data_IF_320573165049
#
_entry.id   IF_320573165049
#
_cell.length_a   1.000
_cell.length_b   1.000
_cell.length_c   1.000
_cell.angle_alpha   90.00
_cell.angle_beta   90.00
_cell.angle_gamma   90.00
#
_symmetry.space_group_name_H-M   'P 1'
#
loop_
_entity.id
_entity.type
_entity.pdbx_description
1 polymer ?
#
# COMPACT_ATOMS: atom_id res chain seq x y z
N UNK A 1 54.81 21.46 7.26
CA UNK A 1 54.76 22.08 8.47
C UNK A 1 53.49 22.23 8.82
N UNK A 2 53.62 21.19 9.93
CA UNK A 2 52.63 21.55 11.28
C UNK A 2 50.91 20.60 11.17
N UNK A 3 50.98 19.62 11.53
CA UNK A 3 49.76 18.87 12.51
C UNK A 3 49.30 19.70 13.21
N UNK A 4 48.02 19.46 13.46
CA UNK A 4 47.14 19.33 14.50
C UNK A 4 46.04 18.39 14.35
N UNK A 5 46.22 17.12 15.72
CA UNK A 5 45.60 16.15 16.02
C UNK A 5 44.63 17.31 17.12
N UNK A 6 43.54 17.00 17.24
CA UNK A 6 42.71 16.96 18.25
C UNK A 6 41.76 15.37 18.42
N UNK A 7 42.27 14.48 19.56
CA UNK A 7 41.43 13.99 20.09
C UNK A 7 39.83 13.82 20.67
N UNK A 8 39.43 12.84 20.76
CA UNK A 8 38.31 12.01 21.25
C UNK A 8 38.02 12.08 22.70
N UNK A 9 36.77 12.31 23.12
CA UNK A 9 36.35 12.32 24.36
C UNK A 9 35.15 11.21 24.21
N UNK A 10 35.94 10.06 24.60
CA UNK A 10 34.80 9.27 25.56
C UNK A 10 34.18 9.89 26.85
N UNK A 11 32.71 9.63 26.44
CA UNK A 11 32.05 9.95 27.71
C UNK A 11 31.30 8.92 28.16
N UNK A 12 31.65 8.20 29.37
CA UNK A 12 31.42 6.53 30.26
C UNK A 12 29.65 7.42 30.77
N UNK A 13 29.14 6.77 30.79
CA UNK A 13 28.08 6.72 31.36
C UNK A 13 27.68 5.60 32.67
N UNK A 14 27.95 6.39 33.84
CA UNK A 14 27.50 5.33 34.88
C UNK A 14 26.35 4.61 35.11
N UNK A 15 26.31 3.20 34.84
CA UNK A 15 25.37 2.37 35.62
C UNK A 15 25.12 2.87 37.36
N UNK A 16 24.19 2.92 38.11
CA UNK A 16 23.74 3.04 39.63
C UNK A 16 22.24 2.30 39.35
N UNK A 17 21.84 0.72 39.93
CA UNK A 17 22.02 0.18 41.02
C UNK A 17 20.03 0.59 41.29
N UNK A 18 19.44 -0.66 41.29
CA UNK A 18 18.46 -1.28 41.72
C UNK A 18 18.64 -1.12 43.10
N UNK A 19 17.53 -1.28 43.72
CA UNK A 19 16.94 -1.58 44.98
C UNK A 19 15.64 -2.22 44.96
N UNK A 20 15.57 -3.28 45.09
CA UNK A 20 14.64 -4.53 45.44
C UNK A 20 14.09 -4.20 46.89
N UNK A 21 13.10 -3.97 47.36
CA UNK A 21 12.34 -4.14 48.59
C UNK A 21 11.25 -5.10 48.47
N UNK A 22 11.41 -6.09 48.75
CA UNK A 22 10.27 -7.37 49.02
C UNK A 22 9.63 -7.20 50.71
N UNK A 23 8.27 -7.14 51.10
CA UNK A 23 7.62 -8.17 52.12
C UNK A 23 6.51 -7.97 52.13
N UNK A 24 5.76 -8.31 52.13
CA UNK A 24 4.88 -9.73 52.84
C UNK A 24 3.92 -8.61 53.65
N UNK A 25 2.26 -9.63 53.71
CA UNK A 25 1.85 -10.26 54.28
C UNK A 25 0.34 -9.10 55.12
N UNK A 26 -0.48 -9.38 54.59
CA UNK A 26 -1.48 -9.98 55.25
C UNK A 26 -3.27 -9.67 55.59
N UNK A 27 -4.18 -10.59 55.33
CA UNK A 27 -5.40 -10.90 55.48
C UNK A 27 -6.28 -9.83 55.83
N UNK A 28 -7.34 -9.69 55.55
CA UNK A 28 -8.80 -10.05 55.94
C UNK A 28 -9.80 -9.93 54.93
N UNK A 29 -10.74 -10.19 54.60
CA UNK A 29 -12.22 -10.67 54.26
C UNK A 29 -13.02 -9.05 54.70
N UNK A 30 -14.04 -8.59 53.45
CA UNK A 30 -14.65 -7.96 53.61
C UNK A 30 -15.88 -8.40 52.16
N UNK A 31 -16.73 -8.91 52.61
CA UNK A 31 -17.86 -9.22 51.67
C UNK A 31 -18.47 -7.70 51.33
N UNK A 32 -18.48 -7.42 49.99
CA UNK A 32 -19.34 -6.30 49.54
C UNK A 32 -19.80 -6.24 47.84
N UNK A 33 -20.95 -6.77 48.01
CA UNK A 33 -21.99 -6.42 46.79
C UNK A 33 -21.64 -6.21 45.29
N UNK A 34 -22.22 -7.37 44.56
CA UNK A 34 -21.74 -7.16 43.15
C UNK A 34 -22.99 -5.81 42.74
N UNK A 35 -22.44 -5.20 42.51
CA UNK A 35 -23.03 -3.94 41.35
C UNK A 35 -23.20 -4.40 40.21
N UNK A 36 -23.92 -4.96 39.24
CA UNK A 36 -23.62 -5.16 37.85
C UNK A 36 -22.99 -3.67 37.05
N UNK A 37 -22.14 -4.09 36.95
CA UNK A 37 -21.55 -3.25 35.83
C UNK A 37 -22.26 -3.12 34.70
N UNK A 38 -23.47 -2.49 34.48
CA UNK A 38 -23.94 -2.26 32.88
C UNK A 38 -22.52 -2.20 31.71
N UNK A 39 -22.65 -2.59 30.84
CA UNK A 39 -21.58 -3.03 29.63
C UNK A 39 -22.22 -1.71 28.99
N UNK A 40 -21.01 -0.84 28.70
CA UNK A 40 -21.35 -0.19 28.13
C UNK A 40 -22.14 -0.77 26.28
N UNK A 41 -22.76 -0.36 25.54
CA UNK A 41 -23.27 -0.77 24.30
C UNK A 41 -21.90 -1.04 23.16
N UNK A 42 -21.85 -1.96 22.97
CA UNK A 42 -21.21 -1.96 21.68
C UNK A 42 -21.56 -1.86 20.96
N UNK A 43 -20.58 -0.79 20.15
CA UNK A 43 -20.86 0.23 19.21
C UNK A 43 -20.40 -0.59 17.80
N UNK A 44 -21.34 -1.12 16.99
CA UNK A 44 -21.01 -1.96 15.75
C UNK A 44 -19.81 -1.63 15.39
N UNK A 45 -18.62 -2.26 15.98
CA UNK A 45 -17.60 -1.82 15.00
C UNK A 45 -17.62 -2.39 13.38
N UNK A 46 -17.42 -0.57 12.69
CA UNK A 46 -17.56 -0.73 11.75
C UNK A 46 -16.40 -1.72 11.17
N UNK A 47 -16.62 -1.93 10.11
CA UNK A 47 -15.55 -3.70 9.41
C UNK A 47 -14.59 -3.01 8.85
N UNK A 48 -13.80 -2.12 9.54
CA UNK A 48 -12.29 -1.92 8.89
C UNK A 48 -11.74 -3.15 9.01
N UNK A 49 -11.67 -3.33 8.16
CA UNK A 49 -10.87 -4.93 7.07
C UNK A 49 -9.33 -4.64 8.06
N UNK A 50 -8.74 -5.23 8.25
CA UNK A 50 -6.98 -4.64 8.85
C UNK A 50 -6.68 -4.64 7.44
N UNK A 51 -5.46 -3.87 7.59
CA UNK A 51 -4.66 -3.14 6.09
C UNK A 51 -4.11 -4.43 5.83
N UNK A 52 -4.73 -4.96 4.25
CA UNK A 52 -4.19 -6.06 3.67
C UNK A 52 -2.98 -5.37 3.07
N UNK A 53 -2.14 -6.43 3.78
CA UNK A 53 -0.40 -6.34 3.11
C UNK A 53 -0.51 -7.28 2.07
N UNK A 54 0.11 -6.89 1.08
CA UNK A 54 0.12 -8.00 -0.18
C UNK A 54 1.83 -9.09 0.09
N UNK A 55 1.50 -10.22 0.07
CA UNK A 55 3.01 -11.07 0.49
C UNK A 55 3.64 -11.73 -0.79
N UNK A 56 4.70 -11.88 -0.26
CA UNK A 56 6.14 -11.51 -1.33
C UNK A 56 5.36 -13.50 -2.03
N UNK A 57 5.61 -13.92 -3.26
CA UNK A 57 7.26 -12.84 -3.80
C UNK A 57 6.20 -12.11 -4.94
N UNK A 58 6.58 -10.91 -5.29
CA UNK A 58 5.99 -9.84 -6.42
C UNK A 58 6.00 -9.77 -7.62
N UNK A 59 6.84 -10.85 -7.98
CA UNK A 59 7.20 -10.66 -9.37
C UNK A 59 6.01 -10.42 -10.74
N UNK A 60 5.34 -11.64 -10.55
CA UNK A 60 4.13 -12.22 -11.14
C UNK A 60 3.12 -10.39 -10.85
N UNK A 61 2.58 -10.01 -9.81
CA UNK A 61 1.88 -9.20 -9.59
C UNK A 61 2.24 -7.59 -9.52
N UNK A 62 3.69 -7.50 -9.30
CA UNK A 62 4.09 -6.54 -9.97
C UNK A 62 3.94 -5.88 -11.34
N UNK A 63 4.43 -7.27 -12.61
CA UNK A 63 4.21 -7.21 -13.74
C UNK A 63 2.93 -7.36 -14.32
N UNK A 64 2.25 -7.73 -13.47
CA UNK A 64 0.74 -7.66 -14.20
C UNK A 64 0.16 -6.03 -13.69
N UNK A 65 0.80 -5.69 -12.73
CA UNK A 65 0.30 -3.88 -12.19
C UNK A 65 0.78 -2.61 -13.05
N UNK A 66 1.89 -3.05 -13.61
CA UNK A 66 2.48 -2.01 -14.86
C UNK A 66 2.20 -2.43 -16.09
N UNK A 67 1.54 -3.93 -16.65
CA UNK A 67 1.10 -4.30 -17.42
C UNK A 67 -0.39 -2.61 -18.19
N UNK A 68 -0.84 -2.96 -16.73
CA UNK A 68 -2.38 -2.50 -16.46
C UNK A 68 -2.09 -0.77 -16.45
N UNK A 69 -1.28 -0.47 -15.99
CA UNK A 69 -1.01 1.00 -15.87
C UNK A 69 -0.61 1.29 -17.28
N UNK A 70 0.22 0.80 -18.09
CA UNK A 70 0.81 1.19 -19.61
C UNK A 70 -0.75 0.83 -20.45
N UNK A 71 -1.57 0.00 -20.30
CA UNK A 71 -2.95 -0.34 -21.53
C UNK A 71 -3.88 1.35 -20.43
N UNK A 72 -4.34 1.46 -18.99
CA UNK A 72 -4.54 2.56 -18.66
C UNK A 72 -3.58 4.01 -19.51
N UNK A 73 -2.55 3.95 -19.85
CA UNK A 73 -1.77 5.56 -20.01
C UNK A 73 -1.96 5.61 -21.40
N UNK A 74 -2.16 4.63 -22.13
CA UNK A 74 -2.77 4.16 -23.82
C UNK A 74 -3.92 5.13 -23.95
N UNK A 75 -4.89 4.57 -22.62
CA UNK A 75 -6.64 4.98 -23.18
C UNK A 75 -6.64 6.48 -22.71
N UNK A 76 -5.71 6.60 -21.87
CA UNK A 76 -5.58 7.97 -21.73
C UNK A 76 -4.86 8.64 -22.42
N UNK A 77 -4.51 8.73 -23.25
CA UNK A 77 -3.68 9.28 -24.69
C UNK A 77 -2.43 9.72 -23.52
N UNK A 78 -1.81 9.20 -22.94
CA UNK A 78 -0.71 9.68 -22.24
C UNK A 78 0.52 8.53 -22.54
N UNK A 79 0.71 8.79 -23.39
CA UNK A 79 2.02 7.79 -24.52
C UNK A 79 3.21 7.87 -23.80
N UNK A 80 3.94 8.75 -23.34
CA UNK A 80 5.43 8.72 -22.75
C UNK A 80 5.05 8.02 -21.25
N UNK A 81 4.24 8.49 -20.60
CA UNK A 81 3.85 7.28 -19.00
C UNK A 81 3.54 5.99 -19.27
N UNK A 82 2.65 5.57 -20.79
CA UNK A 82 2.85 4.62 -21.00
C UNK A 82 3.48 3.49 -21.17
N UNK A 83 5.00 4.41 -21.96
CA UNK A 83 6.11 3.61 -22.44
C UNK A 83 7.03 3.99 -21.05
N UNK A 84 6.69 4.07 -20.25
CA UNK A 84 7.70 4.22 -18.59
C UNK A 84 7.26 2.99 -17.99
N UNK A 85 5.80 2.95 -17.79
CA UNK A 85 5.64 1.26 -17.01
C UNK A 85 5.83 0.18 -17.67
N UNK A 86 6.04 0.41 -19.44
CA UNK A 86 6.15 -0.71 -20.26
C UNK A 86 7.71 -1.26 -20.23
N UNK A 87 8.52 -0.07 -19.81
CA UNK A 87 9.74 -0.53 -19.76
C UNK A 87 10.02 -0.93 -18.62
N UNK A 88 9.57 -0.50 -17.49
CA UNK A 88 9.82 -0.88 -16.20
C UNK A 88 9.11 -2.06 -15.85
N UNK A 89 8.17 -2.90 -16.89
CA UNK A 89 7.57 -3.98 -17.15
C UNK A 89 8.52 -5.06 -17.70
N UNK A 90 9.37 -4.93 -18.59
CA UNK A 90 10.14 -5.40 -19.21
C UNK A 90 11.20 -5.48 -18.35
N UNK A 91 11.92 -4.56 -17.45
CA UNK A 91 13.13 -4.67 -16.58
C UNK A 91 12.88 -6.18 -15.68
N UNK A 92 11.09 -5.47 -14.89
CA UNK A 92 10.95 -6.84 -14.36
C UNK A 92 10.70 -8.39 -14.74
N UNK A 93 10.48 -8.65 -16.30
CA UNK A 93 10.40 -9.79 -16.53
C UNK A 93 11.71 -10.27 -16.51
N UNK A 94 12.87 -9.19 -17.12
CA UNK A 94 13.94 -9.95 -16.36
C UNK A 94 14.88 -10.24 -15.60
N UNK A 95 14.11 -9.74 -14.47
CA UNK A 95 14.54 -9.62 -13.43
C UNK A 95 13.93 -10.96 -12.65
N UNK A 96 14.98 -12.22 -12.57
CA UNK A 96 14.75 -14.03 -12.39
C UNK A 96 14.72 -13.92 -10.73
N UNK A 97 15.44 -13.18 -9.38
CA UNK A 97 15.22 -13.38 -8.20
C UNK A 97 13.88 -13.05 -7.87
N UNK A 98 13.13 -13.87 -6.89
CA UNK A 98 12.14 -13.40 -6.14
C UNK A 98 12.36 -12.38 -5.48
N UNK A 99 11.08 -10.94 -5.51
CA UNK A 99 11.14 -9.72 -5.30
C UNK A 99 10.52 -9.79 -4.17
N UNK A 100 10.78 -9.87 -2.66
CA UNK A 100 10.35 -9.49 -1.78
C UNK A 100 10.71 -8.15 -0.86
N UNK A 101 11.17 -7.09 -1.46
CA UNK A 101 11.20 -5.88 -1.60
C UNK A 101 11.39 -5.22 -2.32
N UNK A 102 11.20 -3.70 -2.35
CA UNK A 102 10.97 -2.69 -3.55
C UNK A 102 12.58 -2.20 -3.45
N UNK A 103 13.46 -2.12 -2.43
CA UNK A 103 15.01 -2.58 -2.31
C UNK A 103 16.09 -2.74 -3.58
N UNK A 104 15.37 -4.36 -3.53
CA UNK A 104 15.82 -5.13 -4.58
C UNK A 104 15.83 -4.56 -6.01
N UNK A 105 14.59 -3.74 -6.03
CA UNK A 105 14.01 -3.28 -7.35
C UNK A 105 14.76 -1.38 -8.18
N UNK A 106 14.64 -1.29 -6.73
CA UNK A 106 15.00 0.57 -6.59
C UNK A 106 16.56 0.93 -7.55
N UNK A 107 17.42 0.37 -7.43
CA UNK A 107 18.26 0.65 -8.27
C UNK A 107 18.79 -0.37 -10.14
N UNK A 108 17.35 -0.68 -10.43
CA UNK A 108 17.09 -1.19 -11.90
C UNK A 108 16.59 -0.10 -12.80
N UNK A 109 17.09 -0.13 -13.91
CA UNK A 109 17.16 0.83 -14.91
C UNK A 109 15.91 0.88 -15.46
N UNK A 110 14.97 2.18 -15.48
CA UNK A 110 13.53 2.28 -15.40
C UNK A 110 12.69 2.33 -14.76
N UNK A 111 13.07 1.74 -13.78
CA UNK A 111 12.52 2.07 -12.20
C UNK A 111 12.59 2.99 -11.27
N UNK A 112 11.90 4.26 -11.55
CA UNK A 112 11.78 5.38 -11.09
C UNK A 112 10.63 5.83 -9.99
N UNK A 113 10.87 6.82 -9.08
CA UNK A 113 10.27 7.14 -8.01
C UNK A 113 8.98 6.77 -7.76
N UNK A 114 7.98 7.19 -9.23
CA UNK A 114 6.86 7.51 -9.45
C UNK A 114 6.10 5.72 -9.51
N UNK A 115 6.95 5.03 -10.20
CA UNK A 115 6.83 3.74 -10.19
C UNK A 115 6.84 2.86 -9.13
N UNK A 116 7.89 3.42 -8.02
CA UNK A 116 8.62 2.79 -6.73
C UNK A 116 7.28 3.12 -5.81
N UNK A 117 6.63 3.98 -6.00
CA UNK A 117 5.20 4.77 -5.04
C UNK A 117 4.42 3.96 -5.44
N UNK A 118 3.58 3.34 -6.76
CA UNK A 118 2.86 2.95 -7.25
C UNK A 118 3.14 1.54 -6.69
N UNK A 119 3.95 0.34 -7.01
CA UNK A 119 4.29 -0.69 -6.21
C UNK A 119 4.62 -0.91 -4.91
N UNK A 120 4.92 0.55 -3.98
CA UNK A 120 4.35 0.47 -2.54
C UNK A 120 2.69 0.88 -2.34
N UNK A 121 2.43 1.92 -2.70
CA UNK A 121 0.90 1.77 -2.72
C UNK A 121 0.11 0.17 -2.67
N UNK A 122 0.54 -0.88 -3.88
CA UNK A 122 -0.38 -1.92 -3.88
C UNK A 122 0.60 -2.74 -3.02
N UNK A 123 1.12 -2.81 -2.20
CA UNK A 123 2.24 -3.88 -1.35
C UNK A 123 1.27 -3.38 0.06
N UNK A 124 0.73 -2.03 0.57
CA UNK A 124 0.28 -1.22 1.31
C UNK A 124 -1.18 -1.79 1.51
N UNK A 125 -1.88 -1.42 0.39
CA UNK A 125 -3.22 -1.48 0.18
C UNK A 125 -3.70 -3.01 -0.42
N UNK A 126 -3.40 -3.52 -1.61
CA UNK A 126 -3.32 -4.72 -1.86
C UNK A 126 -4.37 -4.21 -3.50
N UNK A 127 -4.14 -3.01 -3.39
CA UNK A 127 -4.33 -1.98 -4.86
C UNK A 127 -3.66 -1.26 -5.41
N UNK A 128 -4.28 -0.77 -6.82
CA UNK A 128 -3.82 0.47 -7.13
C UNK A 128 -4.74 1.63 -7.30
N UNK A 129 -5.13 2.70 -6.27
CA UNK A 129 -6.21 3.44 -6.56
C UNK A 129 -6.46 4.35 -8.18
N UNK A 130 -5.76 4.54 -8.76
CA UNK A 130 -6.08 5.02 -9.87
C UNK A 130 -6.99 3.64 -11.04
N UNK A 131 -6.15 2.35 -10.55
CA UNK A 131 -7.15 1.33 -11.78
C UNK A 131 -7.80 1.03 -11.07
N UNK A 132 -8.15 1.22 -9.54
CA UNK A 132 -9.42 0.84 -9.17
C UNK A 132 -10.99 1.46 -9.57
N UNK A 133 -10.40 3.25 -9.93
CA UNK A 133 -11.52 3.83 -10.01
C UNK A 133 -11.33 3.58 -11.68
N UNK A 134 -10.79 3.59 -12.30
CA UNK A 134 -10.78 3.30 -13.56
C UNK A 134 -12.03 1.70 -14.23
N UNK A 135 -11.43 0.71 -13.06
CA UNK A 135 -12.59 -0.45 -13.77
C UNK A 135 -14.09 -0.04 -13.27
N UNK A 136 -14.18 0.86 -12.51
CA UNK A 136 -15.89 1.57 -12.37
C UNK A 136 -16.66 2.52 -13.34
N UNK A 137 -15.42 3.52 -13.85
CA UNK A 137 -15.58 4.33 -14.78
C UNK A 137 -16.29 3.37 -15.78
N UNK A 138 -17.55 4.61 -16.17
CA UNK A 138 -18.61 3.65 -17.03
C UNK A 138 -18.44 3.80 -18.62
N UNK A 139 -17.62 4.82 -18.96
CA UNK A 139 -16.97 4.71 -19.79
C UNK A 139 -16.22 3.63 -20.21
N UNK A 140 -15.49 3.07 -19.35
CA UNK A 140 -15.14 1.88 -19.78
C UNK A 140 -15.58 0.67 -19.59
N UNK A 141 -16.59 0.55 -18.85
CA UNK A 141 -18.01 -0.49 -18.96
C UNK A 141 -18.39 -0.74 -20.33
N UNK A 142 -18.65 0.98 -20.89
CA UNK A 142 -19.07 0.61 -22.35
C UNK A 142 -18.74 0.31 -23.28
N UNK A 143 -17.43 0.71 -23.39
CA UNK A 143 -15.92 0.31 -24.21
C UNK A 143 -15.97 -0.80 -24.30
N UNK A 144 -16.75 -2.24 -23.54
CA UNK A 144 -16.01 -3.29 -23.75
C UNK A 144 -17.38 -4.20 -23.97
N UNK A 145 -18.42 -3.41 -24.65
CA UNK A 145 -19.42 -4.05 -25.72
C UNK A 145 -18.73 -3.36 -26.94
N UNK A 146 -18.96 -4.60 -27.72
CA UNK A 146 -18.98 -4.48 -29.31
C UNK A 146 -19.70 -3.35 -29.85
N UNK A 147 -19.13 -2.68 -30.71
CA UNK A 147 -19.63 -1.55 -31.90
C UNK A 147 -19.58 -0.42 -30.56
N UNK A 148 -19.49 -0.30 -29.48
CA UNK A 148 -19.22 0.72 -28.07
C UNK A 148 -17.76 1.36 -28.09
N UNK A 149 -17.58 2.86 -28.96
CA UNK A 149 -16.61 3.49 -28.80
C UNK A 149 -16.81 4.51 -27.50
N UNK A 150 -15.69 5.35 -27.44
CA UNK A 150 -15.19 6.25 -26.34
C UNK A 150 -16.51 7.26 -26.82
N UNK A 151 -16.53 7.35 -27.95
CA UNK A 151 -17.79 8.44 -27.90
C UNK A 151 -18.95 8.04 -27.42
N UNK A 152 -19.36 6.63 -28.03
CA UNK A 152 -20.67 6.42 -28.03
C UNK A 152 -21.10 6.37 -26.24
N UNK A 153 -19.48 5.66 -26.01
CA UNK A 153 -19.63 5.72 -23.75
C UNK A 153 -20.03 6.64 -23.75
N UNK A 154 -19.28 8.44 -24.09
CA UNK A 154 -19.70 9.61 -23.70
C UNK A 154 -21.20 9.57 -23.77
N UNK A 155 -21.83 9.82 -24.99
CA UNK A 155 -23.32 9.97 -25.17
C UNK A 155 -24.29 9.36 -24.33
N UNK A 156 -23.97 7.85 -24.02
CA UNK A 156 -24.74 7.23 -23.09
C UNK A 156 -24.47 7.71 -21.67
N UNK A 157 -23.37 8.16 -21.26
CA UNK A 157 -23.59 8.88 -19.91
C UNK A 157 -24.03 10.16 -20.16
N UNK A 158 -24.54 11.12 -20.95
CA UNK A 158 -24.49 12.43 -20.93
C UNK A 158 -26.22 11.67 -21.17
N UNK A 159 -26.71 10.69 -21.35
CA UNK A 159 -28.10 10.36 -21.33
C UNK A 159 -28.69 9.99 -20.12
N UNK A 160 -27.11 9.95 -18.88
CA UNK A 160 -27.97 9.16 -17.47
C UNK A 160 -27.46 7.93 -17.46
N UNK A 161 -27.27 7.45 -18.50
CA UNK A 161 -27.27 5.79 -18.51
C UNK A 161 -25.65 5.54 -18.05
N UNK A 162 -25.47 4.59 -16.91
CA UNK A 162 -24.73 4.67 -15.89
C UNK A 162 -23.75 3.14 -15.77
N UNK A 163 -24.60 2.12 -16.16
CA UNK A 163 -24.81 0.45 -16.03
C UNK A 163 -24.99 0.03 -17.53
N UNK A 164 -24.98 -1.22 -17.71
CA UNK A 164 -24.87 -1.76 -19.09
C UNK A 164 -26.42 -2.50 -18.98
N UNK A 165 -27.18 -2.43 -17.94
CA UNK A 165 -28.44 -3.44 -17.31
C UNK A 165 -29.44 -1.83 -17.56
N UNK A 166 -29.01 -0.22 -17.72
CA UNK A 166 -30.03 0.71 -18.18
C UNK A 166 -29.71 0.48 -19.76
#
# INVERSE_FOLDING_TARGET
>A
KKSKQKTAKQKTLKVQDLKINSLSKSTMSKEKEEKEDEVPPIHPYQNEQPPHFEEPPYNKKFINILGELNKLMIRKGEPFRARAYLKAQQELIKYKIDITSLDQIKPLPNIGKTILEKLNEFISTGKIEVLHREKDNPINIFTKIYGVGPKKAEELIKKGITTIEQ
#
